data_IF_021121921680
#
_entry.id   IF_021121921680
#
_cell.length_a   1.000
_cell.length_b   1.000
_cell.length_c   1.000
_cell.angle_alpha   90.00
_cell.angle_beta   90.00
_cell.angle_gamma   90.00
#
_symmetry.space_group_name_H-M   'P 1'
#
loop_
_entity.id
_entity.type
_entity.pdbx_description
1 polymer ?
#
# COMPACT_ATOMS: atom_id res chain seq x y z
N UNK A 1 0.40 17.62 -5.40
CA UNK A 1 0.98 16.25 -6.22
C UNK A 1 2.39 17.15 -6.67
N UNK A 2 2.98 16.46 -6.66
CA UNK A 2 4.94 16.58 -7.45
C UNK A 2 4.66 15.83 -8.81
N UNK A 3 5.59 16.78 -9.77
CA UNK A 3 5.84 16.23 -10.96
C UNK A 3 7.04 15.29 -10.36
N UNK A 4 6.77 13.62 -11.20
CA UNK A 4 7.64 12.80 -11.42
C UNK A 4 8.03 12.02 -12.73
N UNK A 5 9.30 11.59 -13.50
CA UNK A 5 9.52 11.36 -14.63
C UNK A 5 9.74 9.95 -14.10
N UNK A 6 9.36 9.25 -13.05
CA UNK A 6 9.17 7.84 -13.24
C UNK A 6 8.56 7.00 -13.92
N UNK A 7 9.28 5.78 -14.62
CA UNK A 7 8.48 5.03 -15.19
C UNK A 7 8.48 3.63 -14.72
N UNK A 8 6.96 3.18 -14.24
CA UNK A 8 7.14 1.90 -13.80
C UNK A 8 6.51 0.60 -14.58
N UNK A 9 7.22 -0.63 -14.65
CA UNK A 9 6.94 -1.36 -15.37
C UNK A 9 5.84 -2.36 -14.49
N UNK A 10 4.77 -2.30 -15.44
CA UNK A 10 2.93 -2.86 -14.59
C UNK A 10 3.43 -4.25 -15.04
N UNK A 11 2.44 -5.12 -14.26
CA UNK A 11 2.35 -6.65 -14.42
C UNK A 11 2.38 -7.16 -15.96
N UNK A 12 1.80 -6.61 -16.71
CA UNK A 12 1.61 -7.19 -18.16
C UNK A 12 2.72 -7.16 -18.69
N UNK A 13 3.70 -6.33 -18.19
CA UNK A 13 5.45 -6.17 -18.68
C UNK A 13 5.19 -4.24 -19.76
N UNK A 14 4.23 -3.75 -19.78
CA UNK A 14 4.02 -2.66 -20.37
C UNK A 14 5.35 -1.93 -19.13
N UNK A 15 5.54 -0.37 -20.07
CA UNK A 15 5.92 0.81 -18.87
C UNK A 15 5.16 1.40 -18.88
N UNK A 16 4.69 2.69 -17.73
CA UNK A 16 3.63 3.20 -17.98
C UNK A 16 4.51 4.35 -17.45
N UNK A 17 4.45 5.52 -17.42
CA UNK A 17 4.67 6.92 -17.14
C UNK A 17 3.83 7.13 -15.19
N UNK A 18 4.18 7.48 -14.65
CA UNK A 18 3.41 7.82 -13.30
C UNK A 18 3.32 9.32 -13.83
N UNK A 19 1.94 9.65 -13.42
CA UNK A 19 1.14 11.13 -13.23
C UNK A 19 2.13 12.16 -12.42
N UNK A 20 2.29 11.56 -10.97
CA UNK A 20 3.24 11.94 -10.10
C UNK A 20 3.22 11.42 -9.04
N UNK A 21 3.47 12.16 -7.85
CA UNK A 21 4.04 11.59 -6.16
C UNK A 21 2.83 12.54 -5.30
N UNK A 22 2.28 11.81 -4.71
CA UNK A 22 1.48 12.28 -3.68
C UNK A 22 1.33 11.92 -2.17
N UNK A 23 1.65 12.61 -1.38
CA UNK A 23 1.49 12.63 0.13
C UNK A 23 -0.04 12.23 0.65
N UNK A 24 -0.34 10.94 1.20
CA UNK A 24 -1.88 10.71 1.44
C UNK A 24 -1.47 10.15 3.17
N UNK A 25 -2.71 10.23 3.87
CA UNK A 25 -2.39 10.07 5.23
C UNK A 25 -3.61 9.29 5.48
N UNK A 26 -3.21 7.59 5.10
CA UNK A 26 -3.82 6.42 5.51
C UNK A 26 -4.27 5.86 6.96
N UNK A 27 -5.09 5.29 6.97
CA UNK A 27 -5.43 4.89 8.17
C UNK A 27 -5.53 3.25 7.67
N UNK A 28 -4.81 2.45 8.59
CA UNK A 28 -4.34 1.50 8.63
C UNK A 28 -4.64 0.49 10.11
N UNK A 29 -5.89 -0.20 10.11
CA UNK A 29 -5.98 -0.62 11.72
C UNK A 29 -6.40 0.44 11.99
N UNK A 30 -5.81 0.77 13.78
CA UNK A 30 -5.91 1.43 14.24
C UNK A 30 -4.95 2.82 14.42
N UNK A 31 -4.02 2.87 13.26
CA UNK A 31 -3.13 3.45 13.22
C UNK A 31 -2.56 4.50 11.86
N UNK A 32 -2.60 5.86 11.88
CA UNK A 32 -2.58 6.64 10.86
C UNK A 32 -1.30 6.53 9.96
N UNK A 33 -0.98 6.75 8.53
CA UNK A 33 0.40 7.01 8.37
C UNK A 33 0.64 7.41 6.98
N UNK A 34 1.40 8.55 7.42
CA UNK A 34 1.94 9.41 6.08
C UNK A 34 2.59 8.69 4.87
N UNK A 35 2.11 8.35 3.62
CA UNK A 35 2.47 8.06 2.85
C UNK A 35 2.80 8.14 1.42
N UNK A 36 4.22 8.58 1.00
CA UNK A 36 3.96 8.64 -0.43
C UNK A 36 3.63 7.84 -1.80
N UNK A 37 2.62 7.88 -2.53
CA UNK A 37 2.09 7.02 -3.40
C UNK A 37 2.38 8.00 -4.83
N UNK A 38 2.77 7.22 -5.79
CA UNK A 38 2.69 7.20 -7.46
C UNK A 38 1.45 6.90 -7.87
N UNK A 39 1.23 8.34 -8.15
CA UNK A 39 -0.31 8.15 -9.07
C UNK A 39 0.05 7.71 -10.53
N UNK A 40 -0.87 7.00 -11.04
CA UNK A 40 -0.48 5.97 -12.07
C UNK A 40 -1.96 6.31 -12.82
N UNK A 41 -2.11 6.54 -13.95
CA UNK A 41 -3.17 6.29 -14.99
C UNK A 41 -3.67 4.68 -15.31
N UNK A 42 -4.64 4.14 -14.65
CA UNK A 42 -4.46 2.51 -14.60
C UNK A 42 -6.20 2.00 -14.40
N UNK A 43 -6.16 1.15 -15.49
CA UNK A 43 -7.69 0.57 -15.24
C UNK A 43 -7.38 -1.04 -13.99
N UNK A 44 -7.31 0.10 -13.01
CA UNK A 44 -7.24 -1.26 -11.61
C UNK A 44 -8.28 -2.15 -10.94
N UNK A 45 -8.68 -2.89 -10.42
CA UNK A 45 -9.68 -2.95 -9.49
C UNK A 45 -9.30 -2.63 -7.41
N UNK A 46 -8.08 -1.72 -7.72
CA UNK A 46 -7.79 -1.57 -6.59
C UNK A 46 -7.27 -0.04 -6.75
N UNK A 47 -7.42 0.70 -5.24
CA UNK A 47 -6.99 2.28 -5.68
C UNK A 47 -5.96 2.62 -5.07
N UNK A 48 -5.32 1.75 -4.15
CA UNK A 48 -4.04 1.90 -3.52
C UNK A 48 -3.61 0.63 -3.26
N UNK A 49 -1.35 0.77 -3.70
CA UNK A 49 -1.10 -0.23 -3.38
C UNK A 49 -0.07 -0.12 -2.30
N UNK A 50 0.12 -1.08 -1.62
CA UNK A 50 1.19 -0.41 -0.21
C UNK A 50 2.27 -1.31 -0.85
N UNK A 51 3.68 -1.09 -1.42
CA UNK A 51 4.75 -2.06 -1.63
C UNK A 51 5.31 -2.33 -0.19
N UNK A 52 6.80 -3.25 -0.85
CA UNK A 52 7.77 -3.34 0.06
C UNK A 52 8.18 -1.84 0.80
N UNK A 53 8.40 -0.78 0.31
CA UNK A 53 8.95 -0.19 0.97
C UNK A 53 7.98 0.52 2.67
N UNK A 54 6.85 0.61 2.61
CA UNK A 54 5.99 0.68 3.51
C UNK A 54 5.83 -0.44 4.66
N UNK A 55 6.01 -1.56 3.73
CA UNK A 55 5.73 -2.63 4.95
C UNK A 55 7.34 -2.60 5.79
N UNK A 56 8.17 -2.49 5.03
CA UNK A 56 9.64 -2.52 5.58
C UNK A 56 9.31 -1.75 6.92
N UNK A 57 9.11 -0.05 6.35
CA UNK A 57 9.05 0.91 7.33
C UNK A 57 8.27 0.69 8.53
N UNK A 58 7.10 0.17 8.80
CA UNK A 58 6.27 -0.33 9.30
C UNK A 58 6.48 -1.29 10.34
N UNK A 59 7.77 -2.60 10.36
CA UNK A 59 7.61 -3.42 10.39
C UNK A 59 6.90 -4.01 10.52
N UNK A 60 6.08 -4.55 9.13
CA UNK A 60 4.72 -5.41 8.92
C UNK A 60 5.47 -6.57 8.78
N UNK A 61 4.34 -7.92 9.29
CA UNK A 61 4.29 -8.96 8.79
C UNK A 61 3.16 -9.29 7.61
N UNK A 62 3.17 -9.73 6.68
CA UNK A 62 1.88 -10.10 6.16
C UNK A 62 1.94 -11.94 6.10
N UNK A 63 0.42 -12.13 6.07
CA UNK A 63 0.53 -13.24 5.72
C UNK A 63 -0.56 -13.91 4.75
N UNK A 64 -0.76 -14.17 3.42
CA UNK A 64 -1.48 -14.21 2.64
C UNK A 64 -2.09 -15.78 3.06
N UNK A 65 -1.81 -16.47 3.67
CA UNK A 65 -2.60 -17.91 3.77
C UNK A 65 -3.48 -17.32 4.77
N UNK A 66 -3.48 -16.82 6.04
CA UNK A 66 -4.65 -16.22 7.14
C UNK A 66 -4.66 -14.92 6.24
N UNK A 67 -4.65 -14.47 5.82
CA UNK A 67 -5.51 -12.96 5.05
C UNK A 67 -4.98 -12.14 5.89
N UNK A 68 -3.76 -11.72 7.06
CA UNK A 68 -3.36 -11.13 7.92
C UNK A 68 -2.22 -10.43 7.92
N UNK A 69 -2.52 -9.04 8.60
CA UNK A 69 -1.29 -8.09 8.29
C UNK A 69 -0.83 -7.59 9.88
N UNK A 70 0.62 -8.03 10.00
CA UNK A 70 0.15 -7.35 11.55
C UNK A 70 1.68 -6.43 11.58
N UNK A 71 1.33 -5.68 12.81
CA UNK A 71 2.82 -4.80 12.72
C UNK A 71 2.54 -4.32 14.00
N UNK A 72 3.64 -4.07 15.05
CA UNK A 72 3.86 -3.13 16.55
C UNK A 72 3.69 -1.71 16.52
N UNK A 73 2.84 -0.61 16.77
CA UNK A 73 2.58 0.35 17.22
C UNK A 73 2.81 0.84 18.56
N UNK A 74 3.27 1.65 19.06
CA UNK A 74 3.76 2.22 20.74
C UNK A 74 3.12 1.18 21.45
N UNK A 75 4.01 -0.16 21.24
CA UNK A 75 4.48 -1.25 21.55
C UNK A 75 3.40 -1.91 22.11
N UNK A 76 2.00 -1.98 21.26
CA UNK A 76 1.06 -3.08 20.92
C UNK A 76 1.30 -3.56 19.50
N UNK A 77 0.41 -4.68 19.36
CA UNK A 77 0.18 -5.76 18.12
C UNK A 77 -0.78 -5.16 17.82
N UNK A 78 -0.91 -4.64 16.73
CA UNK A 78 -1.93 -3.96 15.46
C UNK A 78 -2.39 -5.44 14.31
N UNK A 79 -2.89 -5.65 14.52
CA UNK A 79 -3.50 -7.28 13.32
C UNK A 79 -4.49 -6.68 12.62
N UNK A 80 -4.23 -6.22 11.66
CA UNK A 80 -5.36 -6.05 10.21
C UNK A 80 -5.73 -6.97 9.67
N UNK A 81 -7.40 -7.67 9.47
CA UNK A 81 -7.77 -9.30 8.63
C UNK A 81 -7.91 -8.36 7.75
N UNK A 82 -8.02 -9.36 6.49
CA UNK A 82 -8.78 -9.06 4.94
C UNK A 82 -10.34 -9.37 5.06
N UNK A 83 -10.57 -8.99 4.69
CA UNK A 83 -12.02 -8.62 4.04
C UNK A 83 -12.42 -10.30 3.98
N UNK A 84 -13.70 -10.91 4.81
CA UNK A 84 -14.11 -11.98 5.37
C UNK A 84 -15.17 -11.84 3.76
N UNK A 85 -15.36 -12.78 2.85
CA UNK A 85 -16.80 -12.93 1.94
C UNK A 85 -17.36 -13.76 2.94
N UNK A 86 -18.17 -12.63 3.64
CA UNK A 86 -19.37 -13.25 3.85
C UNK A 86 -20.29 -13.56 2.99
N UNK A 87 -20.15 -14.82 2.80
CA UNK A 87 -21.17 -15.91 1.85
C UNK A 87 -22.90 -15.68 2.18
#
# INVERSE_FOLDING_TARGET
MRPSGLVVKVFDGTRKTIIGEIDLSITIGACEFQITFQVMNVNATYSCLLGRPWIHEAGAVTSTLHQKLKFVQYGKLITVSGEEDLL
#
